data_IF_511082660101
#
_entry.id   IF_511082660101
#
_cell.length_a   1.000
_cell.length_b   1.000
_cell.length_c   1.000
_cell.angle_alpha   90.00
_cell.angle_beta   90.00
_cell.angle_gamma   90.00
#
_symmetry.space_group_name_H-M   'P 1'
#
loop_
_entity.id
_entity.type
_entity.pdbx_description
1 polymer ?
#
# COMPACT_ATOMS: atom_id res chain seq x y z
N UNK A 1 0.08 30.12 17.53
CA UNK A 1 -0.65 29.23 16.63
C UNK A 1 0.84 28.11 15.63
N UNK A 2 1.51 28.65 15.26
CA UNK A 2 2.57 27.83 14.21
C UNK A 2 3.69 26.99 14.93
N UNK A 3 3.80 27.11 16.20
CA UNK A 3 4.96 26.01 16.69
C UNK A 3 3.93 24.69 17.35
N UNK A 4 2.26 24.73 17.65
CA UNK A 4 1.63 23.81 17.86
C UNK A 4 1.25 22.85 16.15
N UNK A 5 1.21 23.85 15.26
CA UNK A 5 0.53 22.92 14.08
C UNK A 5 2.11 22.46 13.67
N UNK A 6 3.35 22.41 13.99
CA UNK A 6 4.14 22.32 13.68
C UNK A 6 4.84 21.18 14.69
N UNK A 7 4.35 20.83 15.98
CA UNK A 7 4.48 20.10 17.24
C UNK A 7 3.14 18.89 16.15
N UNK A 8 2.22 18.92 16.22
CA UNK A 8 1.13 18.01 15.46
C UNK A 8 1.40 17.39 13.90
N UNK A 9 2.43 18.13 13.43
CA UNK A 9 2.65 17.61 11.79
C UNK A 9 4.22 16.51 12.16
N UNK A 10 4.77 16.50 13.17
CA UNK A 10 5.90 15.81 13.69
C UNK A 10 5.16 14.34 13.96
N UNK A 11 3.94 14.89 14.56
CA UNK A 11 2.73 13.20 14.91
C UNK A 11 2.52 12.52 14.27
N UNK A 12 2.55 12.95 12.77
CA UNK A 12 1.76 11.95 11.93
C UNK A 12 2.63 10.99 11.11
N UNK A 13 2.18 9.46 11.75
CA UNK A 13 3.12 8.49 11.42
C UNK A 13 3.55 8.01 9.49
N UNK A 14 4.30 7.74 9.55
CA UNK A 14 4.76 7.76 8.16
C UNK A 14 4.22 6.20 7.47
N UNK A 15 3.77 5.58 8.15
CA UNK A 15 2.69 4.20 7.77
C UNK A 15 1.69 4.93 7.04
N UNK A 16 0.96 6.38 7.44
CA UNK A 16 -0.15 7.19 7.08
C UNK A 16 0.38 6.93 5.53
N UNK A 17 0.83 7.05 4.89
CA UNK A 17 1.78 6.82 3.25
C UNK A 17 1.18 5.72 2.55
N UNK A 18 1.22 4.06 3.49
CA UNK A 18 0.75 3.10 3.06
C UNK A 18 -1.26 3.38 3.20
N UNK A 19 -1.71 3.95 3.70
CA UNK A 19 -3.18 4.34 3.81
C UNK A 19 -3.69 4.70 2.46
N UNK A 20 -3.00 5.78 2.50
CA UNK A 20 -2.93 6.83 0.79
C UNK A 20 -2.75 6.04 0.07
N UNK A 21 -2.01 5.44 -0.20
CA UNK A 21 -1.83 4.13 -1.63
C UNK A 21 -3.00 3.56 -1.15
N UNK A 22 -3.51 2.82 0.14
CA UNK A 22 -5.00 1.97 -0.19
C UNK A 22 -5.85 2.81 -0.88
N UNK A 23 -6.11 4.33 -0.11
CA UNK A 23 -6.97 4.99 -0.65
C UNK A 23 -7.50 4.96 -2.04
N UNK A 24 -6.11 5.88 -2.49
CA UNK A 24 -6.37 5.80 -4.11
C UNK A 24 -6.31 4.94 -4.92
N UNK A 25 -5.69 3.78 -4.38
CA UNK A 25 -6.05 2.42 -5.49
C UNK A 25 -7.39 1.54 -4.77
N UNK A 26 -8.00 2.02 -4.08
CA UNK A 26 -9.41 1.26 -3.67
C UNK A 26 -10.81 2.09 -4.97
N UNK A 27 -10.09 3.70 -4.41
CA UNK A 27 -11.01 4.45 -5.91
C UNK A 27 -10.97 4.43 -7.08
N UNK A 28 -9.63 3.99 -7.54
CA UNK A 28 -9.39 3.24 -8.85
C UNK A 28 -9.94 1.77 -9.23
N UNK A 29 -9.92 0.62 -8.55
CA UNK A 29 -10.17 -0.58 -8.20
C UNK A 29 -11.55 -0.62 -8.66
N UNK A 30 -11.93 0.39 -7.81
CA UNK A 30 -13.95 0.65 -7.94
C UNK A 30 -14.62 0.78 -9.59
N UNK A 31 -13.70 1.25 -10.13
CA UNK A 31 -14.03 1.75 -11.59
C UNK A 31 -13.72 0.38 -12.77
N UNK A 32 -13.10 -0.24 -12.19
CA UNK A 32 -13.20 -1.70 -13.02
C UNK A 32 -14.16 -2.67 -12.64
N UNK A 33 -15.01 -2.11 -11.57
CA UNK A 33 -16.45 -2.74 -11.23
C UNK A 33 -17.30 -2.56 -11.53
N UNK A 34 -17.32 -1.06 -11.89
CA UNK A 34 -18.46 -0.63 -12.49
C UNK A 34 -18.48 0.90 -13.20
N UNK A 35 -19.26 1.23 -13.90
CA UNK A 35 -19.46 2.85 -14.84
C UNK A 35 -19.52 3.79 -13.80
N UNK A 36 -18.29 4.01 -13.35
CA UNK A 36 -18.21 5.64 -12.12
C UNK A 36 -17.54 6.48 -13.04
N UNK A 37 -17.00 6.45 -14.59
CA UNK A 37 -16.58 7.49 -15.24
C UNK A 37 -15.00 8.10 -14.88
N UNK A 38 -14.32 7.43 -13.39
CA UNK A 38 -13.26 7.85 -13.49
C UNK A 38 -13.53 9.14 -11.93
N UNK A 39 -14.35 8.86 -11.84
CA UNK A 39 -15.03 10.11 -10.56
C UNK A 39 -14.68 9.02 -8.97
N UNK A 40 -14.35 7.68 -9.30
CA UNK A 40 -14.29 7.31 -7.88
C UNK A 40 -12.35 6.81 -7.87
N UNK A 41 -12.02 7.05 -8.81
CA UNK A 41 -10.51 7.12 -9.00
C UNK A 41 -10.03 8.39 -8.35
N UNK A 42 -10.75 9.72 -8.92
CA UNK A 42 -10.46 10.93 -8.27
C UNK A 42 -11.01 11.79 -7.21
N UNK A 43 -12.29 10.63 -6.42
CA UNK A 43 -12.33 11.08 -5.50
C UNK A 43 -11.06 10.03 -4.13
N UNK A 44 -10.76 9.10 -4.48
CA UNK A 44 -10.04 8.38 -3.98
C UNK A 44 -8.25 8.66 -3.95
N UNK A 45 -8.10 9.45 -5.14
CA UNK A 45 -7.15 10.24 -5.23
C UNK A 45 -6.87 11.57 -4.60
N UNK A 46 -7.89 11.91 -4.85
CA UNK A 46 -8.03 13.61 -3.80
C UNK A 46 -7.82 13.22 -2.05
N UNK A 47 -8.62 12.05 -1.78
CA UNK A 47 -8.19 12.04 -0.32
C UNK A 47 -6.76 11.41 0.18
N UNK A 48 -6.29 10.74 -0.61
CA UNK A 48 -4.90 10.44 -0.30
C UNK A 48 -3.88 11.37 -0.88
N UNK A 49 -4.05 12.54 -1.61
CA UNK A 49 -3.63 13.80 -1.83
C UNK A 49 -3.31 14.22 -0.67
N UNK A 50 -4.49 14.44 0.15
CA UNK A 50 -4.35 14.97 1.52
C UNK A 50 -3.71 14.71 2.42
N UNK A 51 -3.32 13.42 2.51
CA UNK A 51 -2.69 12.41 3.37
C UNK A 51 -1.10 12.86 3.09
N UNK A 52 -0.92 12.78 1.58
CA UNK A 52 0.15 12.49 1.20
C UNK A 52 0.85 14.33 1.53
N UNK A 53 0.14 15.10 1.42
CA UNK A 53 0.33 16.89 1.52
C UNK A 53 0.81 16.75 3.59
N UNK A 54 0.20 16.10 4.17
CA UNK A 54 0.71 16.56 5.70
C UNK A 54 1.66 15.76 5.86
N UNK A 55 1.94 14.36 5.15
CA UNK A 55 3.44 14.01 5.36
C UNK A 55 4.69 14.65 4.36
N UNK A 56 4.21 15.19 3.44
CA UNK A 56 5.44 16.44 2.58
C UNK A 56 5.45 17.15 3.64
N UNK A 57 4.69 18.21 4.64
CA UNK A 57 4.21 19.12 5.22
C UNK A 57 5.66 18.86 6.53
N UNK A 58 5.36 17.47 6.98
CA UNK A 58 6.27 16.71 8.04
C UNK A 58 7.23 16.89 7.66
N UNK A 59 7.84 16.27 6.42
CA UNK A 59 9.05 15.92 6.00
C UNK A 59 9.76 17.52 5.50
N UNK A 60 9.57 18.13 4.89
CA UNK A 60 9.82 19.52 4.35
C UNK A 60 10.10 20.41 6.01
N UNK A 61 9.18 20.27 7.41
CA UNK A 61 9.39 20.73 8.19
C UNK A 61 10.70 20.35 9.60
N UNK A 62 10.60 18.89 8.85
CA UNK A 62 11.50 17.97 9.92
C UNK A 62 12.22 17.05 9.39
N UNK A 63 13.28 17.34 8.39
CA UNK A 63 13.71 16.16 7.47
C UNK A 63 14.66 16.10 8.11
N UNK A 64 15.20 15.93 9.66
CA UNK A 64 15.71 14.79 10.57
C UNK A 64 14.84 13.50 10.67
N UNK A 65 13.39 13.96 10.85
CA UNK A 65 12.57 12.49 11.04
C UNK A 65 12.60 11.74 9.84
N UNK A 66 12.47 12.20 8.55
CA UNK A 66 12.91 11.59 7.48
C UNK A 66 14.22 10.82 7.25
N UNK A 67 15.28 11.05 7.80
CA UNK A 67 16.06 10.25 7.99
C UNK A 67 16.35 8.94 8.76
N UNK A 68 15.72 9.65 9.89
CA UNK A 68 15.61 8.27 10.92
C UNK A 68 14.65 7.92 10.80
N UNK A 69 13.64 7.88 9.71
CA UNK A 69 12.71 6.69 9.20
C UNK A 69 13.33 5.78 8.22
N UNK A 70 13.73 6.70 7.37
CA UNK A 70 14.75 5.60 6.51
C UNK A 70 16.02 4.81 6.65
N UNK A 71 16.74 4.89 8.14
CA UNK A 71 17.09 3.95 8.85
C UNK A 71 16.94 3.00 9.44
N UNK A 72 15.67 3.15 9.82
CA UNK A 72 14.43 2.30 10.97
C UNK A 72 14.55 0.96 9.58
N UNK A 73 14.41 0.16 10.49
CA UNK A 73 14.39 -1.43 9.54
C UNK A 73 12.92 -2.26 9.23
N UNK A 74 12.11 -1.44 9.39
CA UNK A 74 10.46 -1.81 9.49
C UNK A 74 10.16 -0.20 9.01
N UNK A 75 10.06 0.64 9.47
CA UNK A 75 9.24 1.80 8.71
C UNK A 75 9.85 2.31 7.81
N UNK A 76 11.70 2.38 7.29
CA UNK A 76 12.14 2.81 6.51
C UNK A 76 11.97 1.66 5.31
N UNK A 77 11.12 0.72 5.28
CA UNK A 77 11.01 -0.45 4.50
C UNK A 77 9.36 0.18 4.26
N UNK A 78 8.82 0.98 4.90
CA UNK A 78 7.39 1.57 4.61
C UNK A 78 6.96 3.16 3.79
N UNK A 79 8.25 3.55 4.06
CA UNK A 79 8.64 5.37 3.52
C UNK A 79 8.34 5.10 2.20
N UNK A 80 8.61 4.07 1.28
CA UNK A 80 8.44 3.84 -0.37
C UNK A 80 6.74 4.02 -0.77
N UNK A 81 5.82 3.40 0.13
CA UNK A 81 4.59 3.60 0.17
C UNK A 81 4.33 4.95 -0.41
N UNK A 82 4.89 6.29 0.01
CA UNK A 82 4.95 7.28 -0.15
C UNK A 82 4.69 7.78 -1.88
N UNK A 83 6.08 7.03 -2.48
CA UNK A 83 6.02 7.47 -3.73
C UNK A 83 5.19 6.64 -4.76
N UNK A 84 4.76 5.13 -4.15
CA UNK A 84 4.04 4.50 -4.68
C UNK A 84 2.61 5.16 -4.76
N UNK A 85 2.31 5.45 -3.18
CA UNK A 85 0.71 6.71 -3.67
C UNK A 85 0.59 7.97 -4.47
N UNK A 86 1.96 8.35 -4.95
CA UNK A 86 1.52 9.54 -5.67
C UNK A 86 1.88 9.04 -6.69
N UNK A 87 2.44 7.50 -7.49
CA UNK A 87 2.41 6.94 -9.18
C UNK A 87 0.90 6.78 -8.80
N UNK A 88 0.05 6.37 -8.15
CA UNK A 88 -1.60 5.76 -8.23
C UNK A 88 -2.75 7.14 -8.41
N UNK A 89 -1.85 8.39 -7.59
CA UNK A 89 -2.29 9.68 -7.78
C UNK A 89 -2.27 9.98 -8.91
N UNK A 90 -0.89 9.73 -9.49
CA UNK A 90 -0.74 10.56 -10.41
C UNK A 90 -1.52 10.10 -12.20
N UNK A 91 -1.88 9.07 -12.09
CA UNK A 91 -2.77 8.59 -12.51
C UNK A 91 -4.10 9.42 -12.62
N UNK A 92 -4.73 9.47 -11.91
CA UNK A 92 -5.77 10.10 -11.89
C UNK A 92 -5.31 11.92 -11.79
N UNK A 93 -4.38 12.72 -12.12
CA UNK A 93 -4.42 14.05 -12.41
C UNK A 93 -4.29 13.48 -13.95
N UNK A 94 -3.67 12.94 -14.25
CA UNK A 94 -3.51 12.55 -16.19
C UNK A 94 -4.91 12.42 -16.39
N UNK A 95 -6.01 12.21 -15.87
CA UNK A 95 -7.29 11.73 -16.49
C UNK A 95 -7.98 13.76 -16.85
N UNK A 96 -7.40 14.37 -15.88
CA UNK A 96 -7.35 16.08 -16.20
C UNK A 96 -6.44 16.67 -16.67
N UNK A 97 -5.32 16.64 -16.49
CA UNK A 97 -4.01 16.98 -17.45
C UNK A 97 -2.87 16.04 -17.60
N UNK A 98 -3.00 15.50 -18.83
CA UNK A 98 -1.86 14.58 -18.98
C UNK A 98 -0.06 14.64 -18.94
N UNK A 99 0.18 16.24 -19.04
CA UNK A 99 1.52 16.24 -18.68
C UNK A 99 1.64 16.70 -17.62
N UNK A 100 1.14 16.90 -16.74
CA UNK A 100 1.06 16.68 -15.23
C UNK A 100 1.23 15.48 -14.48
N UNK A 101 0.10 14.82 -14.78
CA UNK A 101 0.44 12.97 -14.39
C UNK A 101 1.38 12.60 -15.03
N UNK A 102 2.24 12.59 -16.10
CA UNK A 102 3.40 12.24 -16.73
C UNK A 102 4.44 12.51 -15.93
N UNK A 103 4.76 14.04 -15.34
CA UNK A 103 5.78 14.71 -14.77
C UNK A 103 5.95 14.36 -13.12
N UNK A 104 4.31 14.20 -12.42
CA UNK A 104 4.32 13.41 -11.00
C UNK A 104 4.65 12.38 -11.33
N UNK A 105 4.29 11.52 -12.25
CA UNK A 105 4.52 10.05 -12.29
C UNK A 105 6.25 9.90 -12.56
N UNK A 106 6.75 10.27 -12.64
CA UNK A 106 8.51 10.31 -13.25
C UNK A 106 8.97 10.99 -12.01
N UNK A 107 8.63 11.97 -11.57
CA UNK A 107 8.94 12.54 -10.33
C UNK A 107 8.70 11.41 -9.21
N UNK A 108 7.84 10.54 -8.60
CA UNK A 108 7.11 9.76 -8.19
C UNK A 108 8.16 8.37 -8.27
N UNK A 109 8.32 8.08 -9.78
CA UNK A 109 10.11 7.01 -9.45
C UNK A 109 10.64 7.12 -9.74
N UNK A 110 11.20 8.07 -9.65
CA UNK A 110 13.08 8.81 -9.04
C UNK A 110 12.89 8.55 -7.44
N UNK A 111 12.11 9.28 -6.94
CA UNK A 111 11.39 9.31 -5.50
C UNK A 111 11.71 7.84 -5.22
N UNK A 112 10.97 6.94 -5.42
CA UNK A 112 11.13 5.36 -5.10
C UNK A 112 12.22 5.20 -5.35
N UNK A 113 13.37 5.08 -6.41
CA UNK A 113 14.24 4.41 -6.51
C UNK A 113 15.25 5.36 -5.36
N UNK A 114 15.31 6.39 -4.89
CA UNK A 114 15.89 6.87 -4.12
C UNK A 114 15.80 6.06 -2.83
N UNK A 115 14.42 6.15 -2.58
CA UNK A 115 14.13 5.27 -1.26
C UNK A 115 15.21 4.18 -1.30
N UNK A 116 14.38 2.99 -2.12
CA UNK A 116 15.11 2.02 -2.27
C UNK A 116 16.65 1.92 -1.97
N UNK A 117 17.29 2.66 -2.88
CA UNK A 117 18.64 2.75 -2.90
C UNK A 117 19.18 2.90 -1.43
N UNK A 118 18.52 4.16 -0.29
CA UNK A 118 18.62 4.58 0.87
C UNK A 118 18.54 3.35 1.80
N UNK A 119 17.17 2.61 1.46
CA UNK A 119 16.87 1.53 1.78
C UNK A 119 17.80 -0.23 2.02
N UNK A 120 18.42 0.27 0.77
CA UNK A 120 19.47 -1.14 0.62
C UNK A 120 20.60 -0.59 1.61
N UNK A 121 21.51 0.98 1.26
CA UNK A 121 22.46 1.06 1.67
C UNK A 121 22.22 1.02 3.30
N UNK A 122 20.88 1.26 4.09
CA UNK A 122 21.28 0.63 5.18
C UNK A 122 20.87 -0.50 5.70
N UNK A 123 20.31 -1.53 5.08
CA UNK A 123 20.13 -2.64 5.31
C UNK A 123 21.44 -3.55 5.30
N UNK A 124 22.41 -3.57 4.16
CA UNK A 124 23.39 -4.27 3.63
C UNK A 124 24.57 -3.62 4.97
N UNK A 125 24.44 -2.42 5.72
CA UNK A 125 25.56 -1.84 7.01
C UNK A 125 25.38 -3.12 7.69
N UNK A 126 24.33 -3.62 8.24
CA UNK A 126 24.12 -4.02 9.52
C UNK A 126 23.01 -5.28 9.18
N UNK A 127 23.07 -6.25 8.32
CA UNK A 127 22.41 -7.28 7.76
C UNK A 127 22.01 -8.62 8.59
N UNK A 128 21.19 -8.80 9.30
CA UNK A 128 20.56 -9.82 9.85
C UNK A 128 19.21 -10.48 9.56
N UNK A 129 19.07 -11.52 9.35
CA UNK A 129 18.10 -11.86 8.25
C UNK A 129 16.74 -12.35 9.60
N UNK A 130 17.08 -12.10 10.65
CA UNK A 130 15.73 -11.84 11.25
C UNK A 130 15.36 -10.24 11.66
N UNK A 131 15.89 -9.54 11.10
CA UNK A 131 15.51 -8.22 11.09
C UNK A 131 14.63 -7.94 9.53
N UNK A 132 14.98 -8.37 8.81
CA UNK A 132 13.89 -8.88 7.61
C UNK A 132 12.11 -9.00 8.21
N UNK A 133 11.43 -8.20 7.63
CA UNK A 133 10.00 -8.27 7.75
C UNK A 133 9.37 -7.91 6.56
N UNK A 134 8.17 -8.90 6.31
CA UNK A 134 7.33 -8.85 5.23
C UNK A 134 7.00 -7.52 4.43
N UNK A 135 7.64 -6.27 4.92
CA UNK A 135 7.22 -5.27 4.53
C UNK A 135 8.51 -4.70 3.70
N UNK A 136 9.58 -5.34 3.94
CA UNK A 136 10.78 -5.16 2.81
C UNK A 136 10.38 -5.76 1.47
N UNK A 137 9.49 -6.41 0.88
CA UNK A 137 8.94 -6.71 -0.14
C UNK A 137 8.78 -4.79 -0.90
N UNK A 138 8.16 -4.26 0.10
CA UNK A 138 7.64 -2.62 -0.34
C UNK A 138 8.78 -2.18 -1.42
N UNK A 139 9.87 -1.76 -1.10
CA UNK A 139 10.99 -0.81 -1.50
C UNK A 139 11.62 -1.57 -3.12
N UNK A 140 11.61 -3.32 -3.03
CA UNK A 140 12.13 -3.82 -4.41
C UNK A 140 11.18 -3.74 -5.42
N UNK A 141 9.88 -4.67 -5.05
CA UNK A 141 8.97 -4.88 -5.36
C UNK A 141 7.50 -3.82 -5.69
N UNK A 142 7.74 -3.09 -4.55
CA UNK A 142 6.69 -1.89 -4.91
C UNK A 142 7.14 -0.79 -6.03
N UNK A 143 7.62 -0.96 -6.50
CA UNK A 143 8.42 -0.07 -7.42
C UNK A 143 7.17 -0.27 -9.10
N UNK A 144 7.16 -1.53 -8.94
CA UNK A 144 5.91 -2.18 -10.39
C UNK A 144 4.54 -1.57 -10.12
N UNK A 145 4.31 -0.56 -9.02
CA UNK A 145 3.61 0.45 -9.23
C UNK A 145 3.52 1.49 -10.24
N UNK A 146 4.77 2.05 -10.58
CA UNK A 146 4.82 2.50 -11.67
C UNK A 146 4.11 2.07 -12.98
N UNK A 147 4.28 0.63 -13.43
CA UNK A 147 3.47 -0.18 -14.16
C UNK A 147 1.88 -0.46 -14.41
N UNK A 148 1.53 -0.47 -13.00
CA UNK A 148 -0.02 -0.14 -13.19
C UNK A 148 -0.04 1.11 -13.28
N UNK A 149 0.38 2.02 -12.77
CA UNK A 149 0.33 3.60 -13.34
C UNK A 149 0.94 4.63 -14.95
N UNK A 150 1.27 2.97 -15.20
CA UNK A 150 2.30 3.79 -16.47
C UNK A 150 1.22 5.05 -17.32
N UNK A 151 1.79 6.20 -17.85
CA UNK A 151 0.97 6.86 -18.56
C UNK A 151 1.05 6.80 -20.33
N UNK A 152 1.62 5.89 -20.74
CA UNK A 152 1.87 5.49 -22.05
C UNK A 152 3.33 6.35 -22.77
N UNK A 153 3.18 5.85 -24.03
CA UNK A 153 4.24 6.32 -25.17
C UNK A 153 5.39 6.06 -24.76
N UNK A 154 6.17 7.58 -24.65
CA UNK A 154 7.45 7.29 -24.49
C UNK A 154 8.59 6.74 -23.48
N UNK A 155 7.61 6.11 -22.44
CA UNK A 155 8.55 5.56 -20.93
C UNK A 155 8.23 3.89 -21.08
N UNK A 156 7.72 3.92 -22.00
CA UNK A 156 7.24 2.29 -22.20
C UNK A 156 8.81 1.05 -21.91
N UNK A 157 9.63 1.89 -22.55
CA UNK A 157 11.25 1.23 -22.05
C UNK A 157 11.62 1.15 -20.44
N UNK A 158 11.11 2.43 -19.81
CA UNK A 158 11.03 2.60 -18.76
C UNK A 158 10.26 2.42 -17.54
N UNK A 159 8.91 1.37 -17.99
CA UNK A 159 7.83 0.89 -17.16
C UNK A 159 8.68 -0.83 -17.30
N UNK A 160 8.53 -0.99 -18.65
CA UNK A 160 9.24 -2.88 -18.73
C UNK A 160 10.35 -2.94 -18.26
N UNK A 161 11.61 -2.08 -18.07
CA UNK A 161 12.59 -2.43 -17.64
C UNK A 161 12.00 -2.33 -15.55
N UNK A 162 11.27 -1.31 -15.26
CA UNK A 162 11.06 -1.20 -13.51
C UNK A 162 10.23 -2.63 -13.44
N UNK A 163 9.39 -2.88 -14.17
CA UNK A 163 8.46 -4.42 -14.05
C UNK A 163 9.32 -5.51 -13.67
N UNK A 164 10.47 -5.73 -14.67
CA UNK A 164 11.34 -6.82 -14.38
C UNK A 164 12.01 -7.01 -13.64
N UNK A 165 12.20 -5.68 -13.35
CA UNK A 165 13.74 -5.51 -11.86
C UNK A 165 12.33 -6.16 -11.06
N UNK A 166 10.94 -5.40 -10.99
CA UNK A 166 10.39 -5.88 -9.21
C UNK A 166 10.29 -7.08 -9.25
N UNK A 167 9.94 -8.08 -10.84
CA UNK A 167 9.63 -9.25 -10.25
C UNK A 167 11.15 -10.01 -10.18
N UNK A 168 12.33 -9.56 -10.97
CA UNK A 168 13.33 -10.34 -10.65
C UNK A 168 13.56 -10.42 -8.65
N UNK A 169 13.63 -9.12 -8.17
CA UNK A 169 13.36 -8.62 -6.76
C UNK A 169 12.70 -9.63 -6.35
N UNK A 170 11.61 -9.48 -6.83
CA UNK A 170 10.34 -11.07 -6.16
C UNK A 170 10.84 -12.18 -5.97
N UNK A 171 10.86 -12.78 -6.97
CA UNK A 171 11.26 -13.88 -7.15
C UNK A 171 12.57 -14.33 -6.07
N UNK A 172 13.33 -13.31 -6.12
CA UNK A 172 14.47 -13.78 -4.94
C UNK A 172 14.31 -13.89 -3.46
N UNK A 173 13.58 -12.57 -3.08
CA UNK A 173 13.04 -12.32 -2.23
C UNK A 173 11.93 -13.01 -1.28
N UNK A 174 11.09 -13.89 -2.13
CA UNK A 174 9.61 -14.36 -1.47
C UNK A 174 10.30 -16.04 -0.88
N UNK A 175 11.59 -16.75 -1.82
CA UNK A 175 11.92 -17.79 -1.43
C UNK A 175 12.68 -17.15 0.27
N UNK A 176 13.65 -16.58 0.10
CA UNK A 176 14.01 -15.61 1.78
C UNK A 176 13.14 -15.49 2.32
N UNK A 177 12.19 -15.02 2.39
CA UNK A 177 10.74 -14.40 3.18
C UNK A 177 10.08 -15.58 3.97
N UNK A 178 9.75 -16.42 2.98
CA UNK A 178 9.75 -17.59 3.51
C UNK A 178 9.98 -18.62 4.64
N UNK A 179 11.27 -19.02 4.37
CA UNK A 179 12.11 -19.16 4.97
C UNK A 179 12.49 -18.35 6.42
N UNK A 180 12.87 -17.21 6.34
CA UNK A 180 12.85 -16.74 7.37
C UNK A 180 11.63 -16.28 8.49
N UNK A 181 10.48 -16.67 7.88
CA UNK A 181 9.34 -16.75 8.58
C UNK A 181 9.06 -18.08 9.38
N UNK A 182 9.73 -19.19 8.81
CA UNK A 182 9.56 -20.46 8.77
C UNK A 182 10.38 -20.86 10.03
N UNK A 183 11.61 -20.41 9.60
CA UNK A 183 12.76 -20.90 10.35
C UNK A 183 13.85 -20.11 11.66
N UNK A 184 13.43 -18.92 11.62
CA UNK A 184 13.89 -17.89 12.02
C UNK A 184 12.79 -17.34 13.40
N UNK A 185 13.45 -16.43 14.29
CA UNK A 185 12.44 -15.46 15.24
C UNK A 185 11.19 -15.02 14.51
N UNK A 186 10.49 -15.06 15.80
CA UNK A 186 9.38 -14.28 15.33
C UNK A 186 9.48 -13.45 14.78
N UNK A 187 8.43 -12.19 14.46
CA UNK A 187 8.27 -11.17 13.61
C UNK A 187 7.64 -10.72 14.98
N UNK A 188 8.14 -9.07 15.48
CA UNK A 188 7.96 -8.75 16.64
C UNK A 188 6.48 -7.84 16.69
N UNK A 189 6.12 -7.66 17.93
CA UNK A 189 4.40 -7.37 17.56
C UNK A 189 4.01 -6.49 16.88
N UNK A 190 5.10 -5.04 17.08
CA UNK A 190 5.25 -4.38 16.53
C UNK A 190 4.86 -4.14 14.78
N UNK A 191 5.60 -5.31 14.50
CA UNK A 191 6.00 -4.96 12.97
C UNK A 191 4.66 -6.26 12.54
N UNK A 192 3.62 -6.99 13.29
CA UNK A 192 2.89 -7.81 13.34
C UNK A 192 2.04 -7.38 11.95
N UNK A 193 1.47 -6.07 12.04
CA UNK A 193 0.49 -5.85 10.68
C UNK A 193 1.45 -6.10 9.72
N UNK A 194 2.49 -5.66 9.15
CA UNK A 194 3.06 -5.90 8.15
C UNK A 194 3.40 -7.10 7.14
N UNK A 195 2.91 -8.49 8.10
CA UNK A 195 2.58 -9.85 7.45
C UNK A 195 1.18 -9.19 6.24
N UNK A 196 0.41 -8.97 6.31
CA UNK A 196 -0.81 -8.74 5.70
C UNK A 196 0.06 -8.26 3.93
N UNK A 197 0.77 -7.71 3.88
CA UNK A 197 2.14 -7.57 2.70
C UNK A 197 2.55 -8.26 1.76
N UNK A 198 2.36 -9.52 2.50
CA UNK A 198 2.62 -10.69 1.78
C UNK A 198 1.41 -11.12 0.52
N UNK A 199 0.72 -10.89 0.89
CA UNK A 199 -0.52 -10.74 -0.51
C UNK A 199 -0.32 -9.86 -1.28
N UNK A 200 0.69 -8.78 -1.56
CA UNK A 200 0.46 -7.54 -2.41
C UNK A 200 1.77 -8.06 -3.81
N UNK A 201 2.98 -8.34 -3.42
CA UNK A 201 3.69 -9.01 -4.41
C UNK A 201 3.77 -9.23 -5.73
N UNK A 202 2.57 -10.38 -5.52
CA UNK A 202 2.14 -11.39 -6.98
C UNK A 202 1.42 -10.99 -7.50
N UNK A 203 0.59 -10.21 -6.78
CA UNK A 203 -0.83 -9.45 -7.08
C UNK A 203 -0.38 -7.75 -7.74
N UNK A 204 0.29 -7.32 -7.34
CA UNK A 204 1.31 -6.41 -7.67
C UNK A 204 1.96 -6.53 -8.89
N UNK A 205 2.76 -7.81 -9.55
CA UNK A 205 3.40 -7.75 -10.65
C UNK A 205 2.58 -8.30 -11.62
N UNK A 206 1.41 -9.06 -11.46
CA UNK A 206 0.37 -9.77 -12.01
C UNK A 206 -0.50 -8.47 -12.57
N UNK A 207 -0.62 -7.29 -11.91
CA UNK A 207 -1.37 -6.23 -12.43
C UNK A 207 -0.37 -5.24 -13.21
N UNK A 208 0.90 -4.92 -12.79
CA UNK A 208 1.87 -4.33 -13.61
C UNK A 208 2.37 -5.02 -14.64
N UNK A 209 2.21 -6.44 -14.82
CA UNK A 209 2.01 -7.24 -16.36
C UNK A 209 1.50 -7.15 -17.27
N UNK A 210 0.45 -7.09 -16.92
CA UNK A 210 -0.80 -7.33 -17.44
C UNK A 210 -1.07 -5.84 -17.84
N UNK A 211 -0.82 -4.53 -17.72
CA UNK A 211 -0.83 -3.20 -17.78
C UNK A 211 0.20 -2.72 -19.20
N UNK A 212 1.64 -2.96 -18.96
CA UNK A 212 2.37 -2.63 -20.12
C UNK A 212 2.66 -4.38 -20.89
N UNK A 213 2.43 -5.44 -20.78
CA UNK A 213 2.45 -6.19 -21.94
C UNK A 213 1.89 -6.25 -23.09
N UNK A 214 1.64 -6.11 -24.22
CA UNK A 214 0.14 -6.74 -25.15
C UNK A 214 0.13 -7.64 -25.05
N UNK A 215 1.20 -8.71 -24.92
CA UNK A 215 0.46 -10.34 -25.84
C UNK A 215 1.48 -10.76 -23.93
N UNK A 216 1.06 -11.15 -22.99
CA UNK A 216 0.88 -11.90 -22.09
C UNK A 216 1.36 -13.18 -21.85
N UNK A 217 2.55 -13.88 -21.68
CA UNK A 217 2.47 -15.63 -21.10
C UNK A 217 1.54 -15.79 -20.67
N UNK A 218 0.77 -16.49 -20.87
CA UNK A 218 -0.26 -17.49 -19.93
C UNK A 218 0.03 -18.21 -18.65
N UNK A 219 1.37 -18.66 -19.05
CA UNK A 219 2.17 -19.63 -18.27
C UNK A 219 2.51 -18.34 -16.96
N UNK A 220 3.13 -17.05 -17.18
CA UNK A 220 3.61 -16.46 -16.12
C UNK A 220 2.45 -15.88 -15.73
N UNK A 221 1.22 -15.52 -16.05
CA UNK A 221 0.13 -14.79 -15.29
C UNK A 221 -0.39 -16.01 -14.61
N UNK A 222 -0.57 -17.09 -15.10
CA UNK A 222 -1.09 -18.38 -14.43
C UNK A 222 -0.55 -18.69 -13.04
N UNK A 223 1.14 -18.86 -12.91
CA UNK A 223 1.98 -18.70 -12.14
C UNK A 223 1.58 -17.15 -10.79
N UNK A 224 2.10 -16.37 -11.19
CA UNK A 224 1.84 -15.03 -10.51
C UNK A 224 0.48 -15.02 -9.90
N UNK A 225 -0.97 -15.67 -10.94
CA UNK A 225 -2.40 -15.59 -10.42
C UNK A 225 -2.23 -16.56 -8.62
N UNK A 226 -1.75 -17.71 -8.91
CA UNK A 226 -1.37 -18.88 -8.43
C UNK A 226 -0.95 -18.24 -6.92
N UNK A 227 0.30 -17.78 -6.79
CA UNK A 227 0.57 -17.20 -5.50
C UNK A 227 -0.29 -15.94 -5.15
N UNK A 228 -0.62 -15.08 -5.94
CA UNK A 228 -1.74 -14.00 -5.43
C UNK A 228 -2.81 -14.56 -4.90
N UNK A 229 -3.59 -15.64 -5.31
CA UNK A 229 -4.80 -16.27 -4.35
C UNK A 229 -4.10 -16.58 -3.19
N UNK A 230 -3.06 -17.74 -3.26
CA UNK A 230 -2.60 -18.28 -2.16
C UNK A 230 -1.92 -17.26 -0.81
N UNK A 231 -1.28 -16.70 -1.17
CA UNK A 231 -0.88 -15.36 -0.30
C UNK A 231 -2.22 -14.88 0.49
N UNK A 232 -3.27 -14.46 -0.93
CA UNK A 232 -4.31 -13.48 -0.09
C UNK A 232 -5.48 -14.47 0.96
N UNK A 233 -5.45 -15.86 -0.03
CA UNK A 233 -6.11 -16.83 1.77
C UNK A 233 -5.34 -16.71 2.59
N UNK A 234 -4.00 -16.58 2.66
CA UNK A 234 -3.13 -17.12 4.21
C UNK A 234 -3.62 -15.45 4.91
N UNK A 235 -3.59 -14.40 4.06
CA UNK A 235 -3.91 -13.13 4.81
C UNK A 235 -5.20 -13.01 5.46
N UNK A 236 -6.56 -14.01 4.66
CA UNK A 236 -7.81 -13.74 5.36
C UNK A 236 -7.64 -14.50 6.50
N UNK A 237 -6.72 -15.96 6.42
CA UNK A 237 -6.66 -16.59 7.60
C UNK A 237 -5.63 -16.24 8.83
N UNK A 238 -4.74 -14.72 8.38
CA UNK A 238 -4.00 -14.31 9.22
C UNK A 238 -4.75 -13.13 10.02
N UNK A 239 -6.04 -12.55 9.33
CA UNK A 239 -6.93 -11.63 9.59
C UNK A 239 -7.52 -12.15 10.69
N UNK A 240 -7.87 -13.28 11.03
CA UNK A 240 -8.62 -13.88 12.39
C UNK A 240 -7.75 -13.21 14.15
N UNK A 241 -6.17 -13.34 13.80
CA UNK A 241 -5.41 -13.00 14.82
C UNK A 241 -5.06 -10.84 14.47
N UNK A 242 -4.21 -10.66 13.12
CA UNK A 242 -3.92 -9.39 13.25
C UNK A 242 -4.84 -8.51 13.16
N UNK A 243 -6.22 -8.70 12.93
CA UNK A 243 -7.29 -7.56 13.88
C UNK A 243 -7.74 -7.58 15.10
N UNK A 244 -7.39 -8.19 15.78
CA UNK A 244 -7.71 -8.44 17.38
C UNK A 244 -5.99 -7.68 18.30
N UNK A 245 -5.33 -7.19 17.69
CA UNK A 245 -3.87 -6.37 17.94
C UNK A 245 -4.83 -4.68 18.44
N UNK A 246 -3.81 -4.39 19.31
CA UNK A 246 -4.59 -3.09 19.83
C UNK A 246 -3.82 -2.24 18.27
N UNK A 247 -5.07 -0.71 18.04
CA UNK A 247 -4.47 -0.18 16.78
C UNK A 247 -3.14 0.31 17.15
N UNK A 248 -2.04 -0.12 15.74
CA UNK A 248 -1.32 0.90 15.96
C UNK A 248 -1.07 1.84 14.40
N UNK A 249 -0.36 3.06 13.89
CA UNK A 249 0.06 2.98 12.27
C UNK A 249 0.02 1.99 11.04
N UNK A 250 0.62 0.85 11.71
CA UNK A 250 1.04 -0.35 11.57
C UNK A 250 0.10 -0.99 10.42
N UNK A 251 -1.08 -0.60 11.15
CA UNK A 251 -2.47 -1.13 10.71
C UNK A 251 -2.72 -0.68 8.68
N UNK A 252 -2.05 0.48 8.30
CA UNK A 252 -1.67 0.44 7.09
C UNK A 252 -1.27 -0.21 5.89
N UNK A 253 -0.96 -1.04 6.81
CA UNK A 253 -0.15 -2.44 6.07
C UNK A 253 -1.34 -3.40 5.46
N UNK A 254 -2.69 -3.16 6.00
CA UNK A 254 -3.26 -4.19 5.86
C UNK A 254 -4.21 -3.51 4.67
N UNK A 255 -4.21 -2.59 3.86
CA UNK A 255 -4.74 -2.12 2.96
C UNK A 255 -4.83 -2.29 1.61
N UNK A 256 -3.30 -1.48 0.98
CA UNK A 256 -2.83 -1.99 -0.10
C UNK A 256 -2.89 -3.97 -0.71
N UNK A 257 -2.43 -4.38 0.07
CA UNK A 257 -2.16 -5.72 -0.17
C UNK A 257 -3.83 -6.02 -0.99
N UNK A 258 -4.88 -6.00 -0.16
CA UNK A 258 -6.40 -6.77 -0.59
C UNK A 258 -6.79 -5.60 -1.76
N UNK A 259 -6.50 -4.47 -1.87
CA UNK A 259 -6.85 -3.67 -3.34
C UNK A 259 -6.51 -4.01 -4.51
N UNK A 260 -4.77 -4.31 -4.44
CA UNK A 260 -4.29 -4.80 -5.73
C UNK A 260 -4.84 -5.96 -5.93
N UNK A 261 -5.19 -6.85 -4.96
CA UNK A 261 -5.51 -8.16 -5.28
C UNK A 261 -6.84 -8.33 -6.01
N UNK A 262 -7.86 -7.79 -5.65
CA UNK A 262 -8.81 -7.32 -6.23
C UNK A 262 -8.96 -6.57 -7.92
N UNK A 263 -7.69 -6.02 -7.38
CA UNK A 263 -7.06 -5.33 -9.62
C UNK A 263 -6.52 -6.09 -9.92
N UNK A 264 -5.86 -6.93 -9.82
CA UNK A 264 -5.27 -7.71 -10.75
C UNK A 264 -6.22 -9.11 -11.06
N UNK A 265 -7.09 -9.52 -10.21
CA UNK A 265 -8.65 -10.49 -10.48
C UNK A 265 -9.28 -10.05 -11.60
N UNK A 266 -9.14 -8.35 -11.51
CA UNK A 266 -10.13 -8.04 -12.54
C UNK A 266 -9.50 -8.01 -13.99
N UNK A 267 -8.26 -7.04 -13.89
CA UNK A 267 -7.19 -7.55 -14.85
C UNK A 267 -7.32 -8.95 -15.64
N UNK A 268 -7.17 -9.95 -14.97
CA UNK A 268 -7.18 -11.52 -15.23
C UNK A 268 -8.68 -11.28 -16.00
N UNK A 269 -9.64 -11.13 -14.94
CA UNK A 269 -11.27 -11.47 -15.71
C UNK A 269 -11.06 -10.90 -17.26
N UNK A 270 -10.65 -9.43 -17.38
CA UNK A 270 -10.96 -8.52 -18.62
C UNK A 270 -9.45 -9.63 -19.61
N UNK A 271 -7.92 -10.00 -19.66
CA UNK A 271 -7.89 -10.67 -20.64
C UNK A 271 -8.59 -11.81 -20.87
N UNK A 272 -8.94 -12.84 -19.73
CA UNK A 272 -9.77 -14.18 -20.48
C UNK A 272 -11.18 -13.72 -21.26
N UNK A 273 -11.45 -12.48 -21.03
CA UNK A 273 -12.52 -11.75 -21.62
C UNK A 273 -12.86 -12.23 -23.30
N UNK A 274 -11.49 -12.22 -23.65
CA UNK A 274 -10.90 -12.22 -24.76
C UNK A 274 -11.06 -13.71 -25.62
N UNK A 275 -11.24 -14.91 -24.91
CA UNK A 275 -11.74 -16.16 -25.32
C UNK A 275 -13.08 -16.51 -25.01
N UNK A 276 -13.85 -17.00 -25.90
CA UNK A 276 -15.43 -16.04 -25.89
C UNK A 276 -15.75 -18.33 -24.61
N UNK A 277 -15.09 -18.81 -25.42
CA UNK A 277 -14.26 -20.60 -24.66
C UNK A 277 -14.35 -20.09 -22.81
N UNK A 278 -13.83 -19.56 -22.69
CA UNK A 278 -13.71 -19.15 -21.45
C UNK A 278 -14.61 -18.13 -20.35
N UNK A 279 -16.00 -18.52 -20.90
CA UNK A 279 -16.49 -17.22 -20.31
C UNK A 279 -16.83 -17.34 -18.54
N UNK A 280 -17.10 -19.19 -18.24
CA UNK A 280 -16.85 -19.72 -17.12
C UNK A 280 -15.62 -19.34 -16.06
N UNK A 281 -14.80 -19.16 -16.95
CA UNK A 281 -13.64 -18.42 -15.84
C UNK A 281 -13.53 -17.27 -15.78
N UNK A 282 -13.96 -16.18 -16.47
CA UNK A 282 -14.40 -15.09 -16.49
C UNK A 282 -15.06 -15.06 -15.06
N UNK A 283 -16.28 -15.30 -15.43
CA UNK A 283 -17.90 -15.23 -13.98
C UNK A 283 -16.92 -15.75 -12.79
N UNK A 284 -16.05 -16.66 -12.40
CA UNK A 284 -15.20 -17.11 -11.59
C UNK A 284 -14.21 -16.43 -11.20
N UNK A 285 -13.72 -15.94 -11.91
CA UNK A 285 -12.73 -14.79 -11.36
C UNK A 285 -13.25 -13.38 -11.16
N UNK A 286 -13.86 -12.64 -12.19
CA UNK A 286 -15.00 -11.86 -11.35
C UNK A 286 -15.69 -11.69 -10.40
N UNK A 287 -16.00 -12.39 -9.74
CA UNK A 287 -16.78 -13.39 -8.61
C UNK A 287 -16.08 -12.95 -7.78
N UNK A 288 -14.54 -13.43 -7.50
CA UNK A 288 -13.67 -13.68 -6.74
C UNK A 288 -13.02 -12.08 -6.54
N UNK A 289 -12.99 -11.45 -8.03
CA UNK A 289 -12.33 -9.94 -7.92
C UNK A 289 -13.42 -9.09 -7.07
N UNK A 290 -14.79 -9.61 -7.15
CA UNK A 290 -16.26 -8.50 -5.95
C UNK A 290 -15.91 -9.09 -4.75
N UNK A 291 -15.50 -10.20 -4.52
CA UNK A 291 -15.21 -10.50 -3.27
C UNK A 291 -13.88 -10.28 -2.69
N UNK A 292 -12.76 -9.80 -3.32
CA UNK A 292 -11.66 -9.12 -2.71
C UNK A 292 -12.08 -7.56 -2.92
N UNK A 293 -12.21 -7.07 -3.27
CA UNK A 293 -13.22 -5.68 -3.66
C UNK A 293 -13.97 -5.37 -2.39
N UNK A 294 -15.01 -6.17 -2.33
CA UNK A 294 -15.82 -6.39 -1.01
C UNK A 294 -14.58 -6.16 0.43
N UNK A 295 -14.19 -7.20 0.77
CA UNK A 295 -13.13 -7.31 1.72
C UNK A 295 -12.24 -5.90 1.96
N UNK A 296 -11.76 -5.32 0.57
CA UNK A 296 -10.55 -4.52 0.94
C UNK A 296 -11.24 -2.70 0.93
N UNK A 297 -12.62 -3.21 0.48
CA UNK A 297 -13.17 -1.67 1.29
C UNK A 297 -13.51 -1.93 2.34
N UNK A 298 -14.33 -3.05 2.83
CA UNK A 298 -14.42 -2.87 4.74
C UNK A 298 -12.84 -2.55 5.10
N UNK A 299 -11.49 -3.50 4.89
CA UNK A 299 -10.55 -3.16 5.35
C UNK A 299 -9.79 -1.84 5.39
N UNK A 300 -10.20 -1.24 4.13
CA UNK A 300 -9.56 0.16 3.84
C UNK A 300 -10.69 1.03 4.53
N UNK A 301 -11.93 1.01 4.70
CA UNK A 301 -12.85 1.92 5.57
C UNK A 301 -12.34 1.87 7.14
N UNK A 302 -11.92 0.33 7.88
CA UNK A 302 -11.92 0.25 9.03
C UNK A 302 -10.53 1.08 9.09
N UNK A 303 -9.83 0.83 8.42
CA UNK A 303 -8.26 1.33 8.62
C UNK A 303 -8.57 3.37 8.99
N UNK A 304 -9.04 3.89 7.66
CA UNK A 304 -9.04 4.56 7.79
C UNK A 304 -9.89 5.35 9.15
N UNK A 305 -11.05 4.98 9.21
CA UNK A 305 -11.88 5.24 10.74
C UNK A 305 -11.36 5.42 11.90
N UNK A 306 -10.22 3.91 11.89
CA UNK A 306 -9.05 3.99 13.08
C UNK A 306 -8.06 5.12 13.16
N UNK A 307 -7.61 5.41 12.07
CA UNK A 307 -7.18 6.98 11.39
C UNK A 307 -7.25 8.37 12.43
N UNK A 308 -8.39 8.71 11.78
CA UNK A 308 -9.65 9.08 11.87
C UNK A 308 -9.83 9.35 13.16
N UNK A 309 -10.14 8.44 13.94
CA UNK A 309 -10.38 8.40 15.85
C UNK A 309 -8.77 8.31 16.23
N UNK A 310 -7.97 8.16 15.70
CA UNK A 310 -6.39 8.70 16.24
C UNK A 310 -6.01 9.82 16.47
N UNK A 311 -6.33 10.43 15.64
CA UNK A 311 -5.92 12.05 15.34
C UNK A 311 -7.29 13.21 15.96
N UNK A 312 -8.27 12.17 15.90
CA UNK A 312 -9.25 13.64 16.35
C UNK A 312 -9.06 13.56 18.27
N UNK A 313 -8.81 14.86 18.66
CA UNK A 313 -8.73 14.66 19.98
C UNK A 313 -9.96 14.48 20.77
N UNK A 314 -9.43 13.13 21.45
CA UNK A 314 -10.84 12.31 22.50
C UNK A 314 -11.02 14.00 23.20
N UNK A 315 -12.60 14.62 23.06
CA UNK A 315 -13.14 15.38 23.90
C UNK A 315 -13.11 14.87 25.32
N UNK A 316 -12.19 15.02 25.49
CA UNK A 316 -12.26 14.76 27.54
C UNK A 316 -14.02 15.37 27.91
N UNK A 317 -15.11 14.63 27.68
CA UNK A 317 -16.24 15.03 28.94
C UNK A 317 -15.84 14.81 29.91
N UNK A 318 -15.42 16.00 30.45
CA UNK A 318 -15.32 16.62 32.12
C UNK A 318 -16.68 16.35 32.48
N UNK A 319 -16.78 14.69 32.76
CA UNK A 319 -18.50 14.92 34.26
C UNK A 319 -17.73 15.92 34.86
N UNK A 320 -17.94 17.10 35.20
CA UNK A 320 -17.62 17.77 36.40
C UNK A 320 -19.11 17.49 36.61
N UNK A 321 -19.68 16.60 37.94
CA UNK A 321 -20.93 17.12 38.62
C UNK A 321 -20.20 17.63 39.94
N UNK A 322 -19.81 17.95 40.50
CA UNK A 322 -19.24 18.91 41.64
C UNK A 322 -20.82 18.29 42.43
N UNK A 323 -20.49 17.87 43.99
CA UNK A 323 -21.15 18.51 45.38
C UNK A 323 -19.99 17.63 45.78
N UNK A 324 -19.69 18.97 46.50
CA UNK A 324 -18.78 19.58 47.69
C UNK A 324 -18.68 18.80 49.01
N UNK A 325 -17.67 19.41 48.91
CA UNK A 325 -16.92 18.64 50.10
C UNK A 325 -18.37 19.66 51.06
N UNK A 326 -18.48 18.68 52.71
CA UNK A 326 -18.54 18.70 53.51
C UNK A 326 -18.09 17.67 54.85
N UNK A 327 -17.00 18.05 55.40
CA UNK A 327 -17.02 19.15 56.16
C UNK A 327 -15.56 18.00 57.47
N UNK A 328 -15.13 18.66 57.99
CA UNK A 328 -13.69 18.45 59.30
C UNK A 328 -14.31 18.04 60.68
N UNK A 329 -13.77 17.04 61.40
CA UNK A 329 -13.66 16.63 62.76
C UNK A 329 -14.08 15.72 62.70
N UNK A 330 -14.00 14.63 63.59
CA UNK A 330 -13.41 14.02 64.64
C UNK A 330 -12.73 12.81 64.32
#
# INVERSE_FOLDING_TARGET
MIARTRQSLAAAPTPMAGLALGIASLGWCWENAGQFDGRLQLLGAAVAAVLLVILTFKFLLHPRLLWQDLAHPVVGSVVPTYAMATMVVSKAVGMLAPGLGEGLWLFAVVLHLLFLATFVWHRVKQFEIHHMVPSWFVPPVGIIVADVAFPGGQFAALADGLLWFGMLCYGLMLPLMLYRLIFSHEVPDAAKPTIAILAAPASLSLAGYLTVTEDPSLLLVAVLLGIAILMTCIIYLAFIKLLRLPFSPGYAAFTFPLVIGATALFKVSHLLAQWPQATHYVEQVNLLAHFELGAATLIVGYVALRYLMFFLPLREINMDHGIARHGARR
#
